data_IF_123983912654
#
_entry.id   IF_123983912654
#
_cell.length_a   1.000
_cell.length_b   1.000
_cell.length_c   1.000
_cell.angle_alpha   90.00
_cell.angle_beta   90.00
_cell.angle_gamma   90.00
#
_symmetry.space_group_name_H-M   'P 1'
#
loop_
_entity.id
_entity.type
_entity.pdbx_description
1 polymer ?
#
# COMPACT_ATOMS: atom_id res chain seq x y z
N UNK A 1 15.68 1.93 24.11
CA UNK A 1 15.00 0.93 24.06
C UNK A 1 14.11 0.49 23.48
N UNK A 2 13.59 -0.55 23.86
CA UNK A 2 12.72 -1.76 22.71
C UNK A 2 11.30 -1.23 22.64
N UNK A 3 10.75 -1.20 21.93
CA UNK A 3 9.53 -0.16 21.29
C UNK A 3 8.46 -1.26 21.25
N UNK A 4 7.37 -1.58 21.72
CA UNK A 4 6.47 -2.39 21.86
C UNK A 4 5.45 -2.02 21.28
N UNK A 5 4.87 -2.91 19.85
CA UNK A 5 3.61 -1.99 19.19
C UNK A 5 2.28 -2.89 19.50
N UNK A 6 1.20 -2.41 19.49
CA UNK A 6 0.02 -3.16 19.17
C UNK A 6 -0.64 -3.41 18.34
N UNK A 7 -1.08 -4.65 17.88
CA UNK A 7 -2.26 -4.31 16.62
C UNK A 7 -3.71 -4.88 17.44
N UNK A 8 -4.02 -4.73 16.21
CA UNK A 8 -5.88 -5.16 16.74
C UNK A 8 -6.22 -7.31 16.72
N UNK A 9 -7.04 -7.04 17.63
CA UNK A 9 -6.97 -8.10 18.83
C UNK A 9 -6.39 -8.26 20.01
N UNK A 10 -5.16 -7.18 19.88
CA UNK A 10 -4.54 -7.01 21.42
C UNK A 10 -3.70 -7.73 20.90
N UNK A 11 -2.65 -7.86 20.05
CA UNK A 11 -1.32 -8.93 19.43
C UNK A 11 -0.78 -7.61 19.14
N UNK A 12 0.43 -7.93 19.81
CA UNK A 12 2.01 -7.04 19.91
C UNK A 12 2.81 -7.74 19.54
N UNK A 13 3.99 -7.08 19.11
CA UNK A 13 5.75 -7.27 18.42
C UNK A 13 6.57 -6.42 19.39
N UNK A 14 7.64 -6.42 19.25
CA UNK A 14 8.78 -5.69 19.86
C UNK A 14 9.23 -5.35 18.53
N UNK A 15 9.69 -4.09 18.31
CA UNK A 15 10.42 -3.65 17.11
C UNK A 15 11.96 -3.68 17.19
N UNK A 16 12.76 -4.39 16.45
CA UNK A 16 14.06 -4.93 16.27
C UNK A 16 14.83 -3.71 15.42
N UNK A 17 16.03 -4.23 15.09
CA UNK A 17 17.18 -3.53 14.27
C UNK A 17 17.06 -4.04 12.89
N UNK A 18 16.45 -5.08 12.99
CA UNK A 18 16.73 -5.47 11.13
C UNK A 18 14.95 -5.30 10.50
N UNK A 19 14.68 -4.34 9.79
CA UNK A 19 14.08 -4.38 8.48
C UNK A 19 14.32 -5.09 7.89
N UNK A 20 13.10 -5.50 6.77
CA UNK A 20 13.06 -6.67 6.00
C UNK A 20 13.66 -5.71 4.49
N UNK A 21 15.01 -7.06 4.28
CA UNK A 21 15.40 -6.23 3.01
C UNK A 21 14.94 -6.79 1.97
N UNK A 22 13.51 -6.39 1.66
CA UNK A 22 12.88 -6.91 0.48
C UNK A 22 12.58 -5.56 -0.30
N UNK A 23 12.38 -5.54 -1.70
CA UNK A 23 11.72 -4.64 -2.62
C UNK A 23 10.53 -4.43 -2.48
N UNK A 24 9.96 -3.43 -2.10
CA UNK A 24 8.46 -3.12 -2.17
C UNK A 24 8.13 -3.74 -3.72
N UNK A 25 6.95 -4.18 -3.64
CA UNK A 25 6.02 -4.37 -4.89
C UNK A 25 4.53 -3.75 -5.06
N UNK A 26 4.23 -2.59 -5.54
CA UNK A 26 3.34 -1.85 -6.19
C UNK A 26 2.27 -2.75 -7.53
N UNK A 27 1.19 -3.73 -6.70
CA UNK A 27 0.66 -4.23 -7.90
C UNK A 27 -0.64 -3.77 -7.75
N UNK A 28 -1.21 -3.26 -8.83
CA UNK A 28 -2.72 -2.67 -8.44
C UNK A 28 -3.00 -1.65 -7.14
N UNK A 29 -4.07 -1.73 -6.31
CA UNK A 29 -4.40 -1.66 -5.36
C UNK A 29 -3.46 -2.20 -4.06
N UNK A 30 -2.52 -3.12 -4.46
CA UNK A 30 -1.82 -3.88 -3.48
C UNK A 30 -0.27 -3.46 -3.05
N UNK A 31 0.19 -3.10 -1.87
CA UNK A 31 1.92 -3.29 -1.37
C UNK A 31 2.38 -4.54 -0.81
N UNK A 32 3.45 -5.11 -1.70
CA UNK A 32 3.69 -6.46 -1.32
C UNK A 32 5.37 -6.20 -0.86
N UNK A 33 5.35 -6.78 0.08
CA UNK A 33 6.82 -6.74 0.90
C UNK A 33 7.09 -8.27 1.26
N UNK A 34 7.15 -9.38 0.21
CA UNK A 34 7.55 -10.45 0.82
C UNK A 34 8.22 -11.18 -0.82
N UNK A 35 9.08 -11.92 0.02
CA UNK A 35 10.48 -12.70 -0.53
C UNK A 35 9.81 -13.68 -2.13
N UNK A 36 8.62 -13.88 -2.24
CA UNK A 36 7.77 -15.03 -2.96
C UNK A 36 7.90 -14.16 -4.41
N UNK A 37 8.35 -15.09 -5.38
CA UNK A 37 8.46 -14.34 -6.85
C UNK A 37 7.58 -15.26 -7.91
N UNK A 38 6.80 -16.25 -7.12
CA UNK A 38 5.63 -16.68 -7.83
C UNK A 38 4.76 -17.37 -7.31
N UNK A 39 3.62 -17.78 -7.85
CA UNK A 39 2.22 -18.46 -6.86
C UNK A 39 2.25 -19.52 -5.56
N UNK A 40 3.10 -20.70 -6.67
CA UNK A 40 3.63 -21.47 -5.92
C UNK A 40 4.74 -20.95 -4.48
N UNK A 41 5.41 -20.52 -4.69
CA UNK A 41 6.93 -19.55 -3.38
C UNK A 41 5.46 -18.64 -2.26
N UNK A 42 4.10 -18.45 -3.28
CA UNK A 42 3.71 -17.60 -2.39
C UNK A 42 2.83 -18.48 -1.10
N UNK A 43 2.13 -19.30 -1.92
CA UNK A 43 1.22 -20.72 -1.41
C UNK A 43 2.15 -21.02 -0.01
N UNK A 44 3.72 -21.53 -0.74
CA UNK A 44 4.32 -22.52 0.45
C UNK A 44 4.83 -20.90 1.87
N UNK A 45 4.91 -19.78 1.83
CA UNK A 45 5.24 -18.34 1.65
C UNK A 45 4.40 -18.65 3.46
N UNK A 46 2.97 -19.06 2.90
CA UNK A 46 2.38 -18.39 3.68
C UNK A 46 1.61 -19.70 4.70
N UNK A 47 1.89 -20.99 4.11
CA UNK A 47 1.68 -22.83 4.77
C UNK A 47 3.16 -22.53 5.75
N UNK A 48 4.07 -21.81 5.45
CA UNK A 48 5.83 -22.23 6.77
C UNK A 48 5.56 -20.65 7.69
N UNK A 49 4.82 -19.42 7.24
CA UNK A 49 4.88 -18.50 8.33
C UNK A 49 3.24 -18.41 9.41
N UNK A 50 3.46 -17.62 9.91
CA UNK A 50 2.20 -17.52 11.51
C UNK A 50 1.86 -15.54 10.92
N UNK A 51 1.06 -15.80 11.27
CA UNK A 51 0.29 -14.06 11.44
C UNK A 51 -1.11 -13.58 10.90
N UNK A 52 -1.15 -12.19 10.54
CA UNK A 52 -2.16 -12.05 10.15
C UNK A 52 -2.30 -12.59 8.36
N UNK A 53 -3.58 -12.61 8.05
CA UNK A 53 -3.82 -13.29 6.65
C UNK A 53 -5.67 -12.80 6.41
N UNK A 54 -6.03 -13.06 5.18
CA UNK A 54 -7.06 -13.47 4.72
C UNK A 54 -7.97 -14.32 5.42
N UNK A 55 -8.71 -14.03 5.37
CA UNK A 55 -9.98 -15.17 5.70
C UNK A 55 -10.92 -15.38 4.52
N UNK A 56 -11.83 -16.66 4.06
CA UNK A 56 -13.01 -15.79 3.11
C UNK A 56 -13.87 -14.72 3.27
N UNK A 57 -13.43 -13.94 2.15
CA UNK A 57 -14.70 -12.76 1.91
C UNK A 57 -13.54 -11.56 2.74
N UNK A 58 -13.08 -11.44 3.10
CA UNK A 58 -11.58 -10.27 3.44
C UNK A 58 -10.39 -10.07 3.61
N UNK A 59 -9.63 -8.79 3.28
CA UNK A 59 -8.48 -8.58 3.12
C UNK A 59 -8.12 -7.44 3.99
N UNK A 60 -7.75 -8.10 5.09
CA UNK A 60 -6.55 -7.42 6.18
C UNK A 60 -5.29 -7.35 5.35
N UNK A 61 -4.83 -6.14 6.35
CA UNK A 61 -3.34 -5.75 5.57
C UNK A 61 -2.69 -7.36 6.82
N UNK A 62 -2.08 -7.91 5.88
CA UNK A 62 -1.36 -9.25 5.98
C UNK A 62 0.61 -8.75 6.60
N UNK A 63 0.83 -9.71 8.15
CA UNK A 63 1.52 -9.72 8.88
C UNK A 63 2.47 -11.19 8.68
N UNK A 64 3.36 -11.33 8.11
CA UNK A 64 3.98 -13.06 8.40
C UNK A 64 5.21 -12.81 9.01
N UNK A 65 5.34 -14.01 9.99
CA UNK A 65 6.53 -13.89 10.66
C UNK A 65 6.90 -15.50 10.67
N UNK A 66 7.96 -15.56 10.77
CA UNK A 66 8.92 -17.00 10.81
C UNK A 66 8.55 -17.52 12.08
N UNK A 67 7.84 -18.61 12.37
CA UNK A 67 7.69 -19.13 13.51
C UNK A 67 9.18 -20.01 14.48
N UNK A 68 10.00 -19.74 13.95
CA UNK A 68 11.38 -20.17 14.32
C UNK A 68 12.14 -19.06 15.21
N UNK A 69 11.99 -18.02 14.71
CA UNK A 69 12.47 -16.55 15.90
C UNK A 69 11.63 -15.50 15.68
N UNK A 70 10.48 -15.52 15.11
CA UNK A 70 9.59 -14.97 15.03
C UNK A 70 9.45 -13.61 14.34
N UNK A 71 10.59 -13.24 13.97
CA UNK A 71 10.90 -12.18 12.84
C UNK A 71 9.68 -12.07 11.76
N UNK A 72 9.34 -10.57 11.88
CA UNK A 72 8.91 -10.37 10.08
C UNK A 72 9.49 -10.82 9.27
N UNK A 73 8.97 -11.93 8.32
CA UNK A 73 9.77 -12.07 6.90
C UNK A 73 8.63 -11.52 6.18
N UNK A 74 7.66 -11.19 5.91
CA UNK A 74 6.45 -10.19 4.51
C UNK A 74 5.41 -9.47 4.85
N UNK A 75 4.86 -8.60 4.51
CA UNK A 75 3.64 -7.64 4.61
C UNK A 75 3.23 -7.54 3.81
N UNK A 76 1.97 -7.90 3.34
CA UNK A 76 1.23 -6.93 2.18
C UNK A 76 -0.06 -5.77 2.72
N UNK A 77 0.10 -4.74 2.10
CA UNK A 77 -1.09 -3.75 2.55
C UNK A 77 -2.07 -3.65 1.46
N UNK A 78 -3.18 -3.43 1.44
CA UNK A 78 -4.38 -2.38 0.88
C UNK A 78 -4.56 -1.14 0.90
N UNK A 79 -4.27 -0.72 -0.31
CA UNK A 79 -4.55 0.93 -0.69
C UNK A 79 -6.03 0.71 -0.61
N UNK A 80 -6.54 1.91 0.46
CA UNK A 80 -8.08 2.05 1.05
C UNK A 80 -9.02 2.33 -0.74
N UNK A 81 -10.06 1.97 -0.73
CA UNK A 81 -10.84 2.37 -1.86
C UNK A 81 -11.19 3.87 -1.88
N UNK A 82 -11.61 4.43 -0.37
CA UNK A 82 -11.68 5.64 0.06
C UNK A 82 -10.19 6.79 0.41
N UNK A 83 -10.31 7.52 -0.46
CA UNK A 83 -9.64 8.71 -0.58
C UNK A 83 -9.78 9.65 0.34
N UNK A 84 -9.02 10.82 1.25
CA UNK A 84 -9.18 11.41 1.94
C UNK A 84 -9.60 13.14 1.32
N UNK A 85 -10.42 14.08 1.76
CA UNK A 85 -10.62 15.18 1.30
C UNK A 85 -9.34 16.01 0.94
N UNK A 86 -9.03 17.06 -0.20
CA UNK A 86 -8.35 18.20 0.16
C UNK A 86 -8.01 18.32 1.55
N UNK A 87 -8.82 19.00 2.24
CA UNK A 87 -9.12 19.47 3.80
C UNK A 87 -8.36 18.35 4.41
N UNK A 88 -8.74 17.56 4.76
CA UNK A 88 -8.41 16.25 5.29
C UNK A 88 -7.39 15.68 5.38
N UNK A 89 -6.25 15.61 3.94
CA UNK A 89 -4.88 15.44 3.74
C UNK A 89 -4.45 16.50 3.66
N UNK A 90 -4.95 17.88 3.92
CA UNK A 90 -4.29 18.91 4.57
C UNK A 90 -3.73 18.96 5.98
N UNK A 91 -4.87 17.99 6.78
CA UNK A 91 -4.22 17.98 7.94
C UNK A 91 -3.66 16.80 8.91
N UNK A 92 -2.99 16.29 7.68
CA UNK A 92 -2.15 14.88 8.02
C UNK A 92 -0.83 15.57 8.91
N UNK A 93 -0.77 14.77 10.28
CA UNK A 93 0.30 15.46 10.80
C UNK A 93 1.44 15.64 10.50
N UNK A 94 2.83 16.30 10.50
CA UNK A 94 4.07 16.68 10.81
C UNK A 94 4.74 14.89 10.78
N UNK A 95 4.76 14.17 9.46
CA UNK A 95 5.54 12.96 9.84
C UNK A 95 6.82 12.79 10.62
N UNK A 96 6.41 12.15 11.83
CA UNK A 96 7.86 11.41 12.83
C UNK A 96 8.88 11.11 11.67
N UNK A 97 9.91 11.54 12.28
CA UNK A 97 11.63 10.84 11.88
C UNK A 97 11.12 9.05 11.68
N UNK A 98 11.26 8.61 10.31
CA UNK A 98 11.26 7.16 9.93
C UNK A 98 12.25 6.62 10.94
N UNK A 99 12.16 5.77 11.87
CA UNK A 99 13.27 4.56 12.16
C UNK A 99 13.73 3.35 11.59
N UNK A 100 14.07 2.99 11.06
CA UNK A 100 14.31 1.47 10.42
C UNK A 100 14.13 0.49 11.52
N UNK A 101 13.07 -0.54 11.13
CA UNK A 101 12.87 -1.17 12.08
C UNK A 101 12.27 -2.42 11.90
N UNK A 102 12.87 -3.68 12.31
CA UNK A 102 12.16 -4.75 12.17
C UNK A 102 10.94 -5.35 12.89
N UNK A 103 10.16 -5.71 13.19
CA UNK A 103 8.73 -6.28 14.22
C UNK A 103 9.39 -8.29 14.46
N UNK A 104 9.02 -8.56 16.08
CA UNK A 104 9.29 -9.99 16.61
C UNK A 104 8.18 -9.77 17.14
N UNK A 105 7.42 -10.79 16.72
CA UNK A 105 6.33 -11.35 17.59
C UNK A 105 6.43 -11.71 18.78
N UNK A 106 5.28 -11.48 19.80
CA UNK A 106 6.10 -12.01 21.21
C UNK A 106 5.82 -13.02 21.28
N UNK A 107 4.36 -13.73 20.51
CA UNK A 107 4.15 -15.41 20.30
C UNK A 107 3.60 -15.99 18.86
N UNK A 108 4.07 -16.89 19.06
CA UNK A 108 3.37 -17.75 17.64
C UNK A 108 2.32 -18.19 17.57
N UNK A 109 1.15 -17.17 17.23
CA UNK A 109 -0.10 -17.03 16.99
C UNK A 109 -0.43 -16.13 15.93
N UNK A 110 -1.84 -17.08 15.04
CA UNK A 110 -2.28 -15.67 13.85
C UNK A 110 -2.82 -15.09 14.90
N UNK A 111 -3.35 -14.00 14.08
CA UNK A 111 -4.27 -12.79 14.55
C UNK A 111 -4.76 -11.92 13.22
N UNK A 112 -5.95 -11.27 13.70
CA UNK A 112 -6.03 -9.81 12.84
C UNK A 112 -5.43 -8.78 12.98
N UNK A 113 -5.62 -8.20 11.80
CA UNK A 113 -5.31 -6.39 11.66
C UNK A 113 -6.19 -6.03 10.56
N UNK A 114 -6.95 -5.15 10.84
CA UNK A 114 -7.71 -4.84 10.02
C UNK A 114 -7.11 -4.10 8.81
N UNK A 115 -7.52 -4.03 7.66
CA UNK A 115 -6.68 -3.05 6.58
C UNK A 115 -7.35 -1.57 7.04
N UNK A 116 -6.30 -0.42 6.46
CA UNK A 116 -6.55 1.04 6.61
C UNK A 116 -7.73 1.13 5.68
N UNK A 117 -9.17 2.37 6.08
CA UNK A 117 -10.00 2.77 5.17
C UNK A 117 -9.61 3.68 4.89
N UNK A 118 -8.75 4.31 4.91
CA UNK A 118 -8.97 6.10 4.24
C UNK A 118 -7.57 5.76 3.69
N UNK A 119 -7.21 6.33 2.80
CA UNK A 119 -5.85 7.17 1.66
C UNK A 119 -5.87 8.52 1.77
N UNK A 120 -5.06 9.12 2.54
CA UNK A 120 -4.21 10.33 2.64
C UNK A 120 -3.09 10.89 1.64
N UNK A 121 -3.35 11.59 0.56
CA UNK A 121 -1.82 11.58 -0.74
C UNK A 121 -1.41 13.29 -0.34
N UNK A 122 0.22 13.01 -0.61
CA UNK A 122 0.86 14.32 -0.93
C UNK A 122 0.48 14.68 -2.02
N UNK A 123 1.05 15.82 -2.60
CA UNK A 123 0.91 16.52 -3.67
C UNK A 123 2.09 16.04 -5.03
N UNK A 124 1.29 15.25 -5.89
CA UNK A 124 1.95 14.57 -7.09
C UNK A 124 2.23 12.83 -6.48
N UNK A 125 1.26 12.48 -5.52
CA UNK A 125 1.56 11.39 -5.00
C UNK A 125 3.15 10.57 -4.58
N UNK A 126 3.62 12.16 -4.52
CA UNK A 126 5.22 11.59 -3.75
C UNK A 126 4.91 10.56 -2.62
N UNK A 127 3.97 10.29 -2.02
CA UNK A 127 4.09 9.81 -0.60
C UNK A 127 2.32 9.26 -0.29
N UNK A 128 2.22 8.37 -0.34
CA UNK A 128 1.02 7.73 0.20
C UNK A 128 0.81 6.83 1.32
N UNK A 129 -0.22 7.48 2.44
CA UNK A 129 -0.27 7.46 3.67
C UNK A 129 -1.48 6.60 3.96
N UNK A 130 -1.81 5.48 4.01
CA UNK A 130 -3.01 4.96 4.62
C UNK A 130 -3.42 4.51 6.44
N UNK A 131 -4.22 4.96 6.38
CA UNK A 131 -4.73 5.57 7.88
C UNK A 131 -5.93 4.09 8.54
N UNK A 132 -6.06 3.84 9.19
CA UNK A 132 -7.31 3.15 9.77
C UNK A 132 -8.80 3.65 9.86
N UNK A 133 -8.56 5.27 9.81
CA UNK A 133 -9.36 5.80 9.95
C UNK A 133 -9.63 7.76 9.90
N UNK A 134 -10.08 8.21 9.56
CA UNK A 134 -9.53 10.30 9.77
C UNK A 134 -9.76 10.03 11.31
N UNK A 135 -9.88 9.79 12.15
CA UNK A 135 -9.73 10.02 13.61
C UNK A 135 -8.27 10.17 14.55
N UNK A 136 -7.57 9.14 13.65
CA UNK A 136 -5.81 9.13 13.81
C UNK A 136 -5.75 10.44 13.31
N UNK A 137 -6.14 11.78 12.47
CA UNK A 137 -5.70 13.04 12.22
C UNK A 137 -6.14 14.23 13.29
N UNK A 138 -6.56 13.55 14.32
CA UNK A 138 -6.97 14.43 15.06
C UNK A 138 -5.22 14.62 16.49
N UNK A 139 -4.78 13.61 16.43
CA UNK A 139 -3.95 13.48 17.29
C UNK A 139 -2.47 13.36 16.59
N UNK A 140 -1.61 13.54 17.28
CA UNK A 140 -0.16 13.79 16.49
C UNK A 140 0.22 12.15 16.33
N UNK A 141 1.11 11.49 15.54
CA UNK A 141 1.73 10.60 15.36
C UNK A 141 2.81 10.53 15.93
N UNK A 142 3.08 9.35 16.66
CA UNK A 142 4.19 8.95 17.48
C UNK A 142 5.90 9.14 17.03
N UNK A 143 5.80 8.01 15.74
CA UNK A 143 6.75 7.19 15.58
C UNK A 143 6.19 6.88 13.90
N UNK A 144 7.04 6.57 13.22
CA UNK A 144 7.60 5.52 12.11
C UNK A 144 8.54 4.97 12.07
N UNK A 145 7.99 3.58 11.93
CA UNK A 145 9.04 2.64 11.87
C UNK A 145 8.70 2.00 10.44
N UNK A 146 10.56 2.30 10.17
CA UNK A 146 10.74 2.12 8.46
C UNK A 146 10.70 0.18 8.22
N UNK A 147 9.64 -0.41 7.84
CA UNK A 147 9.84 -1.84 7.99
C UNK A 147 10.72 -2.22 6.87
N UNK A 148 10.41 -1.93 5.72
CA UNK A 148 11.07 -2.11 4.03
C UNK A 148 11.49 -0.58 3.51
N UNK A 149 12.71 -1.09 2.77
CA UNK A 149 12.60 0.54 2.09
C UNK A 149 11.73 1.47 1.61
N UNK A 150 11.67 2.76 2.09
CA UNK A 150 9.80 3.47 1.51
C UNK A 150 8.84 2.43 2.06
N UNK A 151 8.84 2.22 3.10
CA UNK A 151 7.26 1.36 3.72
C UNK A 151 7.83 2.15 4.84
N UNK A 152 7.15 2.56 5.72
CA UNK A 152 6.71 2.45 7.55
C UNK A 152 5.18 2.28 7.66
N UNK A 153 5.51 1.77 8.97
CA UNK A 153 4.20 1.61 10.31
C UNK A 153 3.80 3.31 10.97
N UNK A 154 2.93 3.74 10.94
CA UNK A 154 2.69 4.63 11.27
C UNK A 154 2.05 4.16 13.22
N UNK A 155 2.65 5.11 14.04
CA UNK A 155 2.32 4.53 15.11
C UNK A 155 1.64 5.73 16.19
N UNK A 156 0.36 5.26 16.95
CA UNK A 156 -0.03 6.38 17.84
C UNK A 156 -0.82 5.92 19.11
N UNK A 157 -0.03 6.03 20.08
CA UNK A 157 -0.39 5.40 21.58
C UNK A 157 -0.02 4.21 21.74
N UNK A 158 0.98 3.68 20.92
CA UNK A 158 1.93 2.62 20.82
C UNK A 158 1.50 1.64 19.97
N UNK A 159 -0.18 2.22 18.83
CA UNK A 159 -0.91 1.30 18.17
C UNK A 159 -0.41 1.44 16.47
N UNK A 160 -0.13 0.59 15.55
CA UNK A 160 -0.38 0.69 14.23
C UNK A 160 -1.53 1.11 14.10
N UNK A 161 -1.52 2.45 13.61
CA UNK A 161 -3.03 3.18 12.97
C UNK A 161 -2.64 3.70 11.14
N UNK A 162 -1.54 2.74 10.96
CA UNK A 162 -1.68 3.11 9.54
C UNK A 162 -0.17 2.39 8.63
N UNK A 163 -0.09 3.00 7.91
CA UNK A 163 1.18 2.84 7.11
C UNK A 163 1.43 4.05 5.76
N UNK A 164 2.86 3.94 5.29
CA UNK A 164 3.08 5.04 4.49
C UNK A 164 3.81 4.61 3.11
N UNK A 165 3.94 4.80 2.34
CA UNK A 165 4.70 4.62 1.06
C UNK A 165 5.68 5.89 0.10
N UNK A 166 6.84 5.73 0.25
CA UNK A 166 7.25 6.90 0.06
C UNK A 166 7.74 6.57 -1.99
N UNK A 167 7.66 7.67 -2.87
CA UNK A 167 7.53 7.83 -3.79
C UNK A 167 7.00 5.76 -4.26
N UNK A 168 5.85 6.17 -4.52
CA UNK A 168 4.91 4.88 -5.39
C UNK A 168 5.77 4.36 -6.66
N UNK A 169 5.35 5.27 -7.10
CA UNK A 169 5.83 5.25 -8.72
C UNK A 169 7.29 3.99 -8.86
N UNK A 170 8.02 4.30 -8.13
CA UNK A 170 9.44 3.71 -8.12
C UNK A 170 9.28 2.02 -8.02
N UNK A 171 8.04 1.61 -7.12
CA UNK A 171 7.49 0.33 -6.59
C UNK A 171 6.35 -0.26 -7.84
N UNK A 172 6.22 0.24 -8.72
CA UNK A 172 4.91 -0.13 -9.98
C UNK A 172 5.52 -0.85 -10.69
N UNK A 173 5.08 -2.36 -10.48
CA UNK A 173 5.47 -3.80 -10.76
C UNK A 173 4.13 -4.47 -11.59
N UNK A 174 4.13 -5.59 -12.28
CA UNK A 174 3.05 -6.40 -12.99
C UNK A 174 3.28 -7.70 -12.12
N UNK A 175 2.19 -8.66 -12.02
CA UNK A 175 2.48 -9.94 -11.36
C UNK A 175 3.28 -10.04 -10.30
N UNK A 176 4.57 -11.17 -10.46
CA UNK A 176 5.65 -11.04 -9.20
C UNK A 176 6.95 -10.51 -9.70
N UNK A 177 6.92 -9.88 -10.71
CA UNK A 177 8.28 -9.46 -11.56
C UNK A 177 8.77 -8.08 -10.55
N UNK A 178 9.80 -8.07 -10.41
CA UNK A 178 10.45 -7.33 -9.16
C UNK A 178 10.50 -5.50 -9.80
N UNK A 179 10.14 -4.67 -9.21
CA UNK A 179 9.89 -3.37 -10.12
C UNK A 179 11.72 -2.70 -10.30
N UNK A 180 11.47 -1.68 -11.77
CA UNK A 180 12.64 -1.20 -12.29
C UNK A 180 13.34 -0.99 -11.26
N UNK A 181 14.71 -0.66 -11.11
CA UNK A 181 15.35 0.08 -10.55
C UNK A 181 15.56 1.53 -11.14
N UNK A 182 14.81 1.70 -12.05
CA UNK A 182 15.66 3.09 -13.18
C UNK A 182 14.63 4.35 -12.20
N UNK A 183 14.66 5.21 -12.00
CA UNK A 183 14.07 6.28 -11.43
C UNK A 183 12.82 6.39 -12.23
N UNK A 184 11.27 6.57 -12.02
CA UNK A 184 10.38 6.96 -12.73
C UNK A 184 10.66 8.06 -13.31
N UNK A 185 9.77 8.01 -14.87
CA UNK A 185 9.65 9.24 -15.84
C UNK A 185 8.76 10.28 -15.16
N UNK A 186 8.72 11.64 -15.47
CA UNK A 186 7.48 12.38 -14.61
C UNK A 186 6.46 11.95 -15.25
N UNK A 187 6.24 11.61 -16.69
CA UNK A 187 4.94 11.04 -17.14
C UNK A 187 4.57 10.14 -16.12
N UNK A 188 5.14 9.10 -15.92
CA UNK A 188 4.61 8.32 -14.94
C UNK A 188 3.77 8.34 -13.49
N UNK A 189 4.86 9.30 -12.99
CA UNK A 189 4.16 9.74 -11.61
C UNK A 189 2.83 10.75 -11.87
N UNK A 190 3.20 11.70 -12.95
CA UNK A 190 1.54 12.34 -13.33
C UNK A 190 0.00 10.94 -13.74
N UNK A 191 0.74 9.85 -14.29
CA UNK A 191 -0.59 9.08 -14.84
C UNK A 191 -0.82 8.40 -13.84
N UNK A 192 0.32 7.92 -12.82
CA UNK A 192 -0.07 6.87 -10.91
C UNK A 192 -1.27 8.06 -10.59
N UNK A 193 -0.73 9.17 -10.63
CA UNK A 193 -2.31 10.11 -9.60
C UNK A 193 -3.69 9.92 -10.28
N UNK A 194 -3.51 10.44 -11.83
CA UNK A 194 -4.70 10.23 -12.47
C UNK A 194 -5.41 8.72 -12.52
N UNK A 195 -4.62 7.37 -12.45
CA UNK A 195 -4.84 6.32 -12.15
C UNK A 195 -5.59 6.18 -11.00
N UNK A 196 -4.97 6.71 -9.77
CA UNK A 196 -5.47 6.56 -8.12
C UNK A 196 -6.97 7.43 -8.14
N UNK A 197 -6.90 8.76 -8.62
CA UNK A 197 -7.55 9.11 -8.89
C UNK A 197 -9.28 8.57 -9.45
N UNK A 198 -9.05 7.81 -10.32
CA UNK A 198 -9.71 7.15 -11.21
C UNK A 198 -10.30 5.25 -10.57
N UNK A 199 -9.66 5.11 -9.20
CA UNK A 199 -9.41 4.14 -8.89
C UNK A 199 -10.52 4.31 -7.15
N UNK A 200 -10.19 5.50 -6.93
CA UNK A 200 -11.31 5.89 -5.74
C UNK A 200 -12.10 6.76 -5.65
N UNK A 201 -12.63 6.61 -3.92
CA UNK A 201 -13.68 7.57 -4.45
C UNK A 201 -13.58 9.16 -3.99
N UNK A 202 -13.96 9.77 -4.18
CA UNK A 202 -15.36 10.00 -5.11
C UNK A 202 -15.32 9.61 -6.63
N UNK A 203 -14.33 9.95 -7.19
CA UNK A 203 -14.42 10.07 -8.68
C UNK A 203 -14.68 8.56 -9.27
N UNK A 204 -14.46 7.71 -8.57
CA UNK A 204 -14.75 6.11 -8.61
C UNK A 204 -16.55 5.69 -8.80
N UNK A 205 -17.12 6.48 -7.85
CA UNK A 205 -18.31 6.79 -7.98
C UNK A 205 -18.83 7.29 -9.37
N UNK A 206 -18.91 8.37 -9.56
CA UNK A 206 -19.01 8.94 -11.00
C UNK A 206 -19.11 8.54 -11.98
N UNK A 207 -17.76 7.88 -12.05
CA UNK A 207 -17.44 6.70 -12.70
C UNK A 207 -18.11 5.36 -13.11
N UNK A 208 -18.54 5.26 -12.08
CA UNK A 208 -19.76 3.72 -12.27
C UNK A 208 -21.22 4.65 -12.66
N UNK A 209 -21.44 5.87 -11.86
CA UNK A 209 -22.84 6.37 -12.31
C UNK A 209 -23.03 7.12 -13.76
N UNK A 210 -21.29 6.44 -14.95
CA UNK A 210 -21.10 7.06 -16.02
C UNK A 210 -21.16 8.41 -16.88
N UNK A 211 -20.67 9.15 -15.64
CA UNK A 211 -20.34 11.00 -15.54
C UNK A 211 -19.57 10.91 -17.31
N UNK A 212 -19.82 11.69 -18.08
CA UNK A 212 -19.01 11.99 -19.14
C UNK A 212 -18.14 12.02 -19.14
N UNK A 213 -17.37 12.96 -18.37
CA UNK A 213 -16.18 14.10 -18.31
C UNK A 213 -15.45 12.65 -17.46
N UNK A 214 -15.90 11.94 -16.55
CA UNK A 214 -14.85 10.91 -15.51
C UNK A 214 -14.76 9.94 -16.81
N UNK A 215 -15.47 9.55 -17.22
CA UNK A 215 -15.61 8.39 -18.68
C UNK A 215 -14.30 8.54 -19.65
N UNK A 216 -14.69 10.40 -20.25
CA UNK A 216 -13.14 10.89 -20.79
C UNK A 216 -12.21 10.85 -20.16
N UNK A 217 -11.81 11.16 -19.38
CA UNK A 217 -10.47 11.22 -17.98
C UNK A 217 -9.67 9.47 -18.30
N UNK A 218 -10.59 8.70 -18.17
CA UNK A 218 -10.61 7.06 -18.42
C UNK A 218 -10.02 6.75 -19.73
N UNK A 219 -10.52 7.76 -20.46
CA UNK A 219 -9.93 6.76 -21.85
C UNK A 219 -8.45 7.62 -21.69
N UNK A 220 -8.88 8.81 -21.74
CA UNK A 220 -7.26 9.57 -21.79
C UNK A 220 -6.41 9.17 -20.79
N UNK A 221 -6.66 8.17 -20.18
CA UNK A 221 -5.46 7.92 -18.76
C UNK A 221 -5.02 6.81 -20.01
N UNK A 222 -5.76 5.82 -20.46
CA UNK A 222 -5.49 4.72 -21.12
C UNK A 222 -4.78 4.61 -22.50
N UNK A 223 -4.95 5.84 -23.07
CA UNK A 223 -4.75 5.87 -24.47
C UNK A 223 -3.11 6.62 -24.08
N UNK A 224 -2.84 7.82 -22.72
CA UNK A 224 -1.78 7.96 -22.68
C UNK A 224 -0.82 7.20 -21.98
N UNK A 225 -1.33 5.83 -21.05
CA UNK A 225 -0.44 4.99 -20.63
C UNK A 225 -0.09 3.82 -21.98
N UNK A 226 -0.74 3.63 -23.21
CA UNK A 226 -1.04 3.20 -24.12
C UNK A 226 -0.07 3.66 -25.23
N UNK A 227 -0.10 5.17 -25.37
CA UNK A 227 0.90 5.59 -25.97
C UNK A 227 2.74 6.01 -25.77
N UNK A 228 2.67 5.89 -24.40
CA UNK A 228 4.43 5.78 -23.48
C UNK A 228 5.15 4.91 -23.63
N UNK A 229 5.77 5.31 -24.58
CA UNK A 229 7.09 4.49 -24.93
C UNK A 229 8.08 4.37 -23.79
N UNK A 230 7.78 5.32 -23.18
CA UNK A 230 9.21 5.34 -21.61
C UNK A 230 9.03 4.85 -20.28
N UNK A 231 9.61 4.20 -19.60
CA UNK A 231 9.16 3.31 -18.49
C UNK A 231 8.02 2.56 -18.96
N UNK A 232 8.31 1.73 -19.52
CA UNK A 232 6.94 0.57 -19.99
C UNK A 232 6.53 -0.38 -19.29
N UNK A 233 7.14 -0.51 -18.31
CA UNK A 233 7.16 -1.69 -17.45
C UNK A 233 6.05 -0.95 -16.10
N UNK A 234 6.34 -0.04 -15.85
CA UNK A 234 5.29 1.10 -15.01
C UNK A 234 4.23 1.47 -15.70
N UNK A 235 3.99 1.75 -16.84
CA UNK A 235 2.82 1.94 -17.48
C UNK A 235 2.25 0.57 -17.56
N UNK A 236 2.78 -0.36 -18.18
CA UNK A 236 1.95 -1.52 -18.12
C UNK A 236 1.41 -2.25 -17.25
N UNK A 237 1.91 -1.97 -15.73
CA UNK A 237 1.45 -1.93 -14.38
C UNK A 237 0.08 -0.55 -14.15
N UNK A 238 0.26 0.49 -14.46
CA UNK A 238 -1.27 1.25 -14.40
C UNK A 238 -1.88 1.11 -15.57
N UNK A 239 -1.93 0.30 -16.79
CA UNK A 239 -3.28 -0.03 -17.62
C UNK A 239 -3.52 -1.41 -16.67
N UNK A 240 -3.18 -2.22 -15.73
CA UNK A 240 -3.26 -3.87 -14.78
C UNK A 240 -4.42 -2.68 -14.11
N UNK A 241 -3.92 -2.06 -13.16
CA UNK A 241 -5.01 -1.05 -12.70
C UNK A 241 -6.03 -0.28 -13.09
N UNK A 242 -5.98 0.09 -14.27
CA UNK A 242 -7.66 0.85 -14.38
C UNK A 242 -8.08 -0.15 -15.77
N UNK A 243 -7.48 -1.50 -16.00
CA UNK A 243 -8.34 -2.82 -17.05
C UNK A 243 -9.02 -2.81 -16.84
N UNK A 244 -9.85 -3.22 -15.49
CA UNK A 244 -11.26 -3.76 -15.14
C UNK A 244 -12.32 -2.12 -15.52
N UNK A 245 -11.66 -1.07 -15.12
CA UNK A 245 -12.64 -0.18 -15.32
C UNK A 245 -12.68 0.21 -16.89
N UNK A 246 -11.49 0.37 -17.68
CA UNK A 246 -12.00 0.09 -18.65
C UNK A 246 -12.58 -0.65 -19.82
N UNK A 247 -12.82 -1.88 -19.23
CA UNK A 247 -13.47 -3.22 -19.60
C UNK A 247 -14.92 -2.65 -19.69
N UNK A 248 -15.04 -2.15 -18.49
CA UNK A 248 -16.57 -2.05 -17.90
C UNK A 248 -17.20 -0.74 -18.29
N UNK A 249 -16.65 -0.07 -18.38
CA UNK A 249 -17.02 1.76 -18.74
C UNK A 249 -16.67 2.19 -20.10
N UNK A 250 -15.49 2.23 -20.04
CA UNK A 250 -14.30 2.48 -21.25
C UNK A 250 -15.03 2.49 -22.78
N UNK A 251 -15.85 1.54 -23.04
CA UNK A 251 -16.95 1.79 -24.25
C UNK A 251 -18.57 2.12 -24.49
N UNK A 252 -19.08 2.60 -23.33
CA UNK A 252 -20.40 3.15 -22.91
C UNK A 252 -20.49 4.98 -23.55
#
# INVERSE_FOLDING_TARGET
MTTKLKFDGGWSATVTDEPLDLVPRLLGTSLIVSPYADRVEREKFLAETFGSQDLLWDLPDVFRFAPSDRQLVGAEFRIPEESASAEDSARLPVQPEVRPGGLRADEVKDFRHEMCTVLCRAPGDALLTCLRDLDVLDEPLEAGIGIAPDVALLVQHGTVVGWSLTDPARYLTTSFATPDPAPPVPATRRLLTECLDLVTTPVVDDLVDGEPAVLARLQAADRALREQREDRHRADALLELIATYVEDYGNR
#
